data_IF_210774557975
#
_entry.id   IF_210774557975
#
_cell.length_a   1.000
_cell.length_b   1.000
_cell.length_c   1.000
_cell.angle_alpha   90.00
_cell.angle_beta   90.00
_cell.angle_gamma   90.00
#
_symmetry.space_group_name_H-M   'P 1'
#
loop_
_entity.id
_entity.type
_entity.pdbx_description
1 polymer ?
#
# COMPACT_ATOMS: atom_id res chain seq x y z
N UNK A 1 -1.87 71.98 -7.29
CA UNK A 1 -1.91 71.72 -6.26
C UNK A 1 -3.59 71.68 -5.73
N UNK A 2 -4.53 70.46 -5.17
CA UNK A 2 -5.81 70.82 -5.39
C UNK A 2 -6.20 70.29 -3.94
N UNK A 3 -6.55 71.30 -3.27
CA UNK A 3 -7.12 71.35 -1.66
C UNK A 3 -7.77 70.73 -0.99
N UNK A 4 -8.97 70.24 -2.12
CA UNK A 4 -10.26 69.45 -1.69
C UNK A 4 -10.71 68.10 -2.27
N UNK A 5 -9.56 67.24 -2.82
CA UNK A 5 -9.48 65.90 -2.76
C UNK A 5 -9.29 64.91 -1.65
N UNK A 6 -10.44 64.23 -1.29
CA UNK A 6 -10.58 63.13 -0.48
C UNK A 6 -10.67 61.71 -1.01
N UNK A 7 -9.63 61.18 -0.75
CA UNK A 7 -8.70 59.92 -0.66
C UNK A 7 -9.72 58.81 -1.68
N UNK A 8 -11.54 59.16 -1.55
CA UNK A 8 -11.93 58.36 -2.20
C UNK A 8 -12.40 59.39 -3.49
N UNK A 9 -12.04 61.01 -3.58
CA UNK A 9 -12.74 61.12 -4.91
C UNK A 9 -10.86 61.47 -5.58
N UNK A 10 -9.84 61.21 -5.01
CA UNK A 10 -8.66 61.54 -5.93
C UNK A 10 -8.39 60.99 -7.22
N UNK A 11 -8.22 61.18 -8.20
CA UNK A 11 -8.40 60.91 -9.65
C UNK A 11 -7.36 59.53 -9.67
N UNK A 12 -7.82 58.30 -10.11
CA UNK A 12 -6.68 57.29 -10.08
C UNK A 12 -6.13 57.23 -11.05
N UNK A 13 -4.98 57.01 -11.10
CA UNK A 13 -3.90 56.77 -12.08
C UNK A 13 -4.64 55.91 -13.12
N UNK A 14 -4.32 56.93 -14.37
CA UNK A 14 -4.70 56.21 -15.85
C UNK A 14 -4.16 54.42 -16.35
N UNK A 15 -4.95 53.56 -15.90
CA UNK A 15 -4.48 52.15 -15.91
C UNK A 15 -3.57 52.09 -17.67
N UNK A 16 -2.35 51.99 -17.83
CA UNK A 16 -1.50 51.50 -18.38
C UNK A 16 -2.05 50.01 -19.15
N UNK A 17 -2.60 50.03 -20.93
CA UNK A 17 -2.94 49.20 -21.21
C UNK A 17 -1.71 48.07 -21.82
N UNK A 18 0.18 48.65 -21.38
CA UNK A 18 0.82 47.93 -21.69
C UNK A 18 1.31 47.06 -20.83
N UNK A 19 0.74 47.50 -19.51
CA UNK A 19 1.41 46.71 -18.05
C UNK A 19 -0.05 46.12 -17.56
N UNK A 20 -1.22 46.08 -18.30
CA UNK A 20 -2.04 45.43 -17.88
C UNK A 20 -2.10 43.65 -17.60
N UNK A 21 -0.99 42.96 -18.29
CA UNK A 21 -0.87 41.55 -18.60
C UNK A 21 0.32 41.78 -17.53
N UNK A 22 1.03 42.40 -16.54
CA UNK A 22 1.51 42.89 -15.67
C UNK A 22 0.99 42.00 -14.22
N UNK A 23 0.66 40.51 -14.14
CA UNK A 23 0.10 40.37 -12.29
C UNK A 23 0.70 40.99 -11.63
N UNK A 24 0.06 42.45 -11.19
CA UNK A 24 0.80 43.31 -9.81
C UNK A 24 0.07 41.75 -8.99
N UNK A 25 1.23 41.63 -7.96
CA UNK A 25 1.46 40.75 -6.56
C UNK A 25 0.71 42.01 -5.87
N UNK A 26 -0.39 42.08 -5.90
CA UNK A 26 -1.42 42.73 -4.62
C UNK A 26 -0.90 42.46 -3.38
N UNK A 27 0.04 42.63 -2.58
CA UNK A 27 -0.06 42.95 -1.29
C UNK A 27 -1.03 42.22 -0.11
N UNK A 28 -1.19 41.05 0.28
CA UNK A 28 -2.43 40.43 0.74
C UNK A 28 -3.31 41.87 1.58
N UNK A 29 -4.43 42.15 1.24
CA UNK A 29 -5.05 42.75 2.15
C UNK A 29 -5.17 42.25 3.52
N UNK A 30 -5.60 42.85 4.09
CA UNK A 30 -5.20 42.85 5.72
C UNK A 30 -7.10 42.22 6.37
N UNK A 31 -7.82 42.39 5.29
CA UNK A 31 -9.45 41.48 4.90
C UNK A 31 -8.99 40.04 4.54
N UNK A 32 -8.38 39.80 4.04
CA UNK A 32 -7.75 38.53 3.14
C UNK A 32 -6.94 37.74 4.02
N UNK A 33 -5.80 38.70 4.48
CA UNK A 33 -5.24 37.69 5.76
C UNK A 33 -6.39 37.25 6.96
N UNK A 34 -7.25 38.30 7.29
CA UNK A 34 -8.11 37.71 8.54
C UNK A 34 -9.03 36.45 7.93
N UNK A 35 -9.47 37.12 6.80
CA UNK A 35 -10.41 35.96 6.45
C UNK A 35 -9.54 34.05 6.03
N UNK A 36 -7.90 34.39 5.92
CA UNK A 36 -7.20 32.95 5.85
C UNK A 36 -7.28 32.65 7.06
N UNK A 37 -6.92 33.55 8.02
CA UNK A 37 -6.73 33.49 9.00
C UNK A 37 -7.89 32.45 10.13
N UNK A 38 -9.08 32.74 9.79
CA UNK A 38 -10.43 31.97 10.48
C UNK A 38 -10.29 30.67 9.93
N UNK A 39 -10.75 30.96 8.49
CA UNK A 39 -10.02 29.39 7.26
C UNK A 39 -9.02 28.54 8.34
N UNK A 40 -7.99 28.82 8.48
CA UNK A 40 -7.34 27.56 9.17
C UNK A 40 -7.49 27.79 10.22
N UNK A 41 -8.42 28.38 11.42
CA UNK A 41 -8.43 28.23 12.76
C UNK A 41 -9.59 27.28 12.45
N UNK A 42 -10.62 27.57 11.39
CA UNK A 42 -11.54 26.30 11.60
C UNK A 42 -11.33 25.15 11.12
N UNK A 43 -10.40 24.88 10.22
CA UNK A 43 -9.51 23.47 9.97
C UNK A 43 -9.27 22.59 11.05
N UNK A 44 -8.34 23.57 11.85
CA UNK A 44 -7.26 23.07 12.88
C UNK A 44 -8.33 22.64 13.92
N UNK A 45 -9.83 23.76 14.43
CA UNK A 45 -10.46 22.98 15.27
C UNK A 45 -11.08 21.55 15.08
N UNK A 46 -11.53 21.05 13.58
CA UNK A 46 -11.97 20.44 13.23
C UNK A 46 -11.20 19.24 12.83
N UNK A 47 -9.64 19.09 12.48
CA UNK A 47 -8.74 18.51 12.48
C UNK A 47 -8.48 17.51 14.00
N UNK A 48 -8.71 18.57 15.21
CA UNK A 48 -8.40 18.68 16.17
C UNK A 48 -9.54 17.37 16.76
N UNK A 49 -10.73 17.77 16.20
CA UNK A 49 -11.97 17.00 16.89
C UNK A 49 -12.01 15.74 16.42
N UNK A 50 -11.84 15.88 14.92
CA UNK A 50 -11.48 14.51 14.40
C UNK A 50 -10.69 13.27 15.04
N UNK A 51 -9.41 13.85 15.52
CA UNK A 51 -8.24 13.15 16.12
C UNK A 51 -8.93 12.80 17.30
N UNK A 52 -9.32 13.80 17.90
CA UNK A 52 -9.96 13.41 19.41
C UNK A 52 -11.21 12.22 19.52
N UNK A 53 -11.97 12.02 18.27
CA UNK A 53 -13.01 11.24 17.69
C UNK A 53 -11.80 9.81 17.51
N UNK A 54 -11.45 9.83 16.39
CA UNK A 54 -10.33 8.48 16.16
C UNK A 54 -9.59 8.23 17.52
N UNK A 55 -9.07 9.05 17.95
CA UNK A 55 -8.68 8.96 19.65
C UNK A 55 -9.40 7.71 20.48
N UNK A 56 -11.03 8.33 20.52
CA UNK A 56 -11.89 7.67 21.19
C UNK A 56 -12.61 6.31 20.39
N UNK A 57 -12.24 6.60 19.79
CA UNK A 57 -12.90 5.10 18.60
C UNK A 57 -11.83 4.10 18.90
N UNK A 58 -10.37 4.19 18.56
CA UNK A 58 -9.44 3.50 18.76
C UNK A 58 -9.86 2.79 20.29
N UNK A 59 -9.79 4.05 21.21
CA UNK A 59 -9.80 2.80 22.51
C UNK A 59 -11.03 2.68 23.32
N UNK A 60 -12.54 2.51 22.16
CA UNK A 60 -13.71 1.95 22.29
C UNK A 60 -13.57 0.60 22.23
N UNK A 61 -14.23 -0.14 22.70
CA UNK A 61 -14.48 -1.94 22.63
C UNK A 61 -14.91 -2.55 21.83
N UNK A 62 -15.45 -1.49 20.85
CA UNK A 62 -15.94 -1.97 19.00
C UNK A 62 -14.55 -1.39 18.51
N UNK A 63 -13.85 -0.68 18.28
CA UNK A 63 -12.45 -0.03 17.97
C UNK A 63 -11.33 -1.62 17.90
N UNK A 64 -11.88 -1.33 18.98
CA UNK A 64 -10.82 -2.35 19.45
C UNK A 64 -10.61 -3.41 18.84
N UNK A 65 -11.81 -4.28 19.14
CA UNK A 65 -12.50 -5.61 18.18
C UNK A 65 -11.94 -5.23 16.91
N UNK A 66 -12.20 -4.40 16.08
CA UNK A 66 -12.25 -3.97 14.49
C UNK A 66 -10.75 -3.96 14.22
N UNK A 67 -10.16 -3.33 14.72
CA UNK A 67 -8.97 -3.42 14.94
C UNK A 67 -7.99 -4.87 14.99
N UNK A 68 -8.50 -5.57 16.33
CA UNK A 68 -7.65 -6.79 15.93
C UNK A 68 -8.38 -7.81 15.03
N UNK A 69 -9.55 -7.88 14.54
CA UNK A 69 -9.74 -8.07 13.27
C UNK A 69 -9.40 -7.94 12.11
N UNK A 70 -8.91 -6.88 12.19
CA UNK A 70 -7.97 -6.28 11.01
C UNK A 70 -6.73 -7.12 10.92
N UNK A 71 -5.94 -6.98 11.80
CA UNK A 71 -4.92 -7.48 11.74
C UNK A 71 -4.90 -9.43 11.72
N UNK A 72 -5.54 -9.96 12.60
CA UNK A 72 -6.04 -11.43 12.10
C UNK A 72 -6.39 -11.48 10.53
N UNK A 73 -7.24 -10.75 10.06
CA UNK A 73 -7.12 -10.80 8.31
C UNK A 73 -6.33 -10.79 7.91
N UNK A 74 -5.12 -9.44 8.21
CA UNK A 74 -3.71 -9.57 7.72
C UNK A 74 -3.18 -10.75 7.90
N UNK A 75 -3.23 -11.30 8.91
CA UNK A 75 -2.25 -12.39 9.08
C UNK A 75 -3.09 -13.71 8.41
N UNK A 76 -4.34 -14.07 8.43
CA UNK A 76 -4.52 -14.90 7.33
C UNK A 76 -4.20 -14.60 5.68
N UNK A 77 -4.36 -13.61 5.34
CA UNK A 77 -4.05 -13.68 3.97
C UNK A 77 -2.49 -13.47 3.90
N UNK A 78 -1.41 -12.84 4.40
CA UNK A 78 -0.08 -13.82 4.53
C UNK A 78 -0.16 -15.17 4.71
N UNK A 79 -0.57 -15.53 5.20
CA UNK A 79 -0.71 -17.67 5.10
C UNK A 79 -1.47 -18.01 3.73
N UNK A 80 -2.64 -17.45 3.31
CA UNK A 80 -2.91 -17.62 1.98
C UNK A 80 -2.27 -17.72 1.07
N UNK A 81 -1.22 -16.40 1.09
CA UNK A 81 -0.43 -15.78 -0.28
C UNK A 81 1.00 -17.06 0.27
N UNK A 82 1.39 -17.19 1.47
CA UNK A 82 2.01 -18.67 1.67
C UNK A 82 1.86 -19.75 1.17
N UNK A 83 0.79 -20.23 1.55
CA UNK A 83 0.06 -21.31 0.74
C UNK A 83 -0.10 -21.46 -0.67
N UNK A 84 -0.31 -20.52 -1.11
CA UNK A 84 -0.32 -20.50 -2.78
C UNK A 84 1.50 -20.38 -3.38
N UNK A 85 2.29 -19.70 -2.91
CA UNK A 85 3.76 -19.48 -3.38
C UNK A 85 4.11 -21.15 -2.73
N UNK A 86 3.87 -21.55 -2.20
CA UNK A 86 4.21 -23.00 -1.88
C UNK A 86 3.71 -24.16 -2.62
N UNK A 87 2.66 -24.07 -3.36
CA UNK A 87 1.87 -24.78 -4.27
C UNK A 87 2.52 -24.39 -5.23
N UNK A 88 2.95 -23.30 -5.31
CA UNK A 88 3.40 -22.80 -7.04
C UNK A 88 5.22 -23.74 -7.40
N UNK A 89 5.75 -23.39 -6.13
CA UNK A 89 6.89 -23.84 -5.78
C UNK A 89 6.70 -25.34 -5.79
N UNK A 90 5.91 -26.21 -5.66
CA UNK A 90 5.81 -27.52 -5.69
C UNK A 90 5.04 -28.19 -6.77
N UNK A 91 4.40 -27.68 -7.55
CA UNK A 91 4.17 -27.27 -9.43
C UNK A 91 5.50 -27.43 -10.43
N UNK A 92 6.32 -26.63 -9.59
CA UNK A 92 7.33 -26.50 -10.56
C UNK A 92 8.17 -27.14 -10.64
N UNK A 93 8.65 -28.48 -9.91
CA UNK A 93 9.22 -29.35 -8.84
C UNK A 93 8.33 -30.87 -9.26
N UNK A 94 8.52 -31.23 -10.94
CA UNK A 94 7.86 -32.43 -10.74
C UNK A 94 7.75 -33.95 -9.96
N UNK A 95 8.96 -34.22 -8.91
CA UNK A 95 8.80 -34.87 -7.95
C UNK A 95 7.90 -34.49 -7.12
N UNK A 96 8.52 -33.15 -6.38
CA UNK A 96 7.29 -32.52 -5.33
C UNK A 96 6.46 -32.55 -5.89
N UNK A 97 5.81 -32.04 -7.10
CA UNK A 97 4.36 -32.39 -7.22
C UNK A 97 3.81 -33.86 -7.07
N UNK A 98 4.64 -34.77 -7.65
CA UNK A 98 4.23 -36.22 -7.49
C UNK A 98 3.85 -36.77 -5.74
N UNK A 99 4.69 -36.33 -5.37
CA UNK A 99 4.80 -36.46 -3.26
C UNK A 99 3.32 -35.76 -3.37
N UNK A 100 3.04 -34.93 -3.50
CA UNK A 100 1.64 -34.20 -2.87
C UNK A 100 0.91 -34.34 -3.73
N UNK A 101 0.67 -35.29 -4.71
CA UNK A 101 -0.73 -35.85 -5.71
C UNK A 101 -0.81 -37.18 -4.37
N UNK A 102 0.72 -38.02 -4.52
CA UNK A 102 0.40 -39.52 -3.06
C UNK A 102 -0.49 -38.81 -1.81
N UNK A 103 -0.06 -37.75 -1.38
CA UNK A 103 -0.66 -37.52 -0.38
C UNK A 103 -2.35 -37.37 -0.25
N UNK A 104 -3.05 -37.29 -1.37
CA UNK A 104 -4.37 -37.14 -1.65
C UNK A 104 -5.10 -38.88 -1.20
N UNK A 105 -3.95 -39.92 -2.07
CA UNK A 105 -3.79 -41.26 -1.56
C UNK A 105 -4.64 -42.43 -0.22
N UNK A 106 -5.53 -42.76 -0.26
CA UNK A 106 -5.25 -43.67 1.30
C UNK A 106 -3.74 -44.35 1.58
N UNK A 107 -3.54 -44.44 2.99
CA UNK A 107 -2.48 -45.02 3.16
C UNK A 107 -2.17 -46.23 2.87
N UNK A 108 -2.67 -46.90 2.08
CA UNK A 108 -2.05 -48.53 1.85
C UNK A 108 -1.81 -47.87 0.62
N UNK A 109 -2.17 -46.95 -0.44
CA UNK A 109 -1.23 -46.96 -1.58
C UNK A 109 -0.38 -45.54 -1.60
N UNK A 110 -0.62 -45.03 -0.28
CA UNK A 110 0.50 -43.67 -0.40
C UNK A 110 1.99 -44.20 0.00
N UNK A 111 1.96 -45.28 0.95
CA UNK A 111 3.18 -45.47 1.90
C UNK A 111 4.56 -46.45 1.10
N UNK A 112 3.31 -47.29 0.01
CA UNK A 112 4.92 -47.96 -1.16
C UNK A 112 4.94 -47.43 -2.03
N UNK A 113 4.03 -46.72 -2.65
CA UNK A 113 4.55 -45.37 -3.44
C UNK A 113 5.14 -44.42 -3.41
N UNK A 114 5.62 -43.82 -1.69
CA UNK A 114 5.90 -42.70 -2.06
C UNK A 114 7.39 -43.47 -1.01
N UNK A 115 7.85 -44.55 -0.66
CA UNK A 115 9.14 -45.29 -0.94
C UNK A 115 9.45 -44.97 -2.11
N UNK A 116 9.24 -45.68 -3.14
CA UNK A 116 9.37 -46.30 -4.71
C UNK A 116 10.10 -44.91 -4.98
N UNK A 117 8.91 -43.49 -4.95
CA UNK A 117 9.36 -42.40 -5.37
C UNK A 117 10.72 -41.95 -4.70
N UNK A 118 10.94 -41.82 -3.49
CA UNK A 118 12.24 -41.55 -2.54
C UNK A 118 12.91 -42.55 -3.34
N UNK A 119 12.86 -44.04 -3.66
CA UNK A 119 14.51 -44.36 -4.28
C UNK A 119 14.76 -44.46 -5.16
N UNK A 120 13.67 -44.17 -6.31
CA UNK A 120 14.11 -43.55 -7.79
C UNK A 120 14.78 -41.91 -7.29
N UNK A 121 14.54 -41.00 -6.82
CA UNK A 121 15.32 -40.06 -6.54
C UNK A 121 16.42 -39.67 -5.97
N UNK A 122 16.57 -40.90 -5.29
CA UNK A 122 18.18 -41.56 -4.73
C UNK A 122 18.86 -41.77 -5.53
N UNK A 123 17.99 -42.82 -6.27
CA UNK A 123 18.88 -43.35 -7.54
C UNK A 123 19.32 -42.50 -9.00
N UNK A 124 17.96 -41.54 -9.31
CA UNK A 124 18.77 -40.02 -9.96
C UNK A 124 19.82 -39.85 -9.97
N UNK A 125 19.74 -39.02 -8.66
CA UNK A 125 21.00 -37.91 -7.28
C UNK A 125 22.17 -38.45 -7.51
N UNK A 126 22.41 -40.22 -7.32
CA UNK A 126 23.47 -40.42 -7.30
C UNK A 126 23.86 -40.72 -8.48
N UNK A 127 23.45 -40.73 -9.84
CA UNK A 127 23.71 -40.71 -11.19
C UNK A 127 24.12 -39.46 -11.82
N UNK A 128 24.00 -38.58 -11.61
CA UNK A 128 23.67 -37.15 -12.63
C UNK A 128 25.23 -35.93 -11.99
N UNK A 129 26.43 -36.64 -11.77
CA UNK A 129 27.54 -36.04 -12.43
C UNK A 129 28.33 -36.40 -13.45
N UNK A 130 28.18 -38.26 -13.48
CA UNK A 130 29.13 -39.07 -14.25
C UNK A 130 28.91 -39.15 -15.53
N UNK A 131 27.38 -39.30 -15.57
CA UNK A 131 27.30 -39.85 -17.10
C UNK A 131 26.70 -39.19 -18.18
N UNK A 132 26.50 -37.71 -17.74
CA UNK A 132 25.93 -36.27 -18.46
C UNK A 132 27.47 -35.94 -19.24
N UNK A 133 28.48 -36.26 -18.79
CA UNK A 133 29.42 -35.83 -19.81
C UNK A 133 29.87 -36.98 -20.58
N UNK A 134 29.45 -38.38 -20.53
CA UNK A 134 29.48 -39.39 -21.33
C UNK A 134 28.90 -39.59 -22.61
N UNK A 135 27.27 -38.67 -22.80
CA UNK A 135 26.51 -38.05 -23.65
C UNK A 135 27.04 -37.00 -24.66
N UNK A 136 27.94 -36.24 -24.00
CA UNK A 136 27.86 -34.77 -25.00
C UNK A 136 29.62 -35.30 -25.30
N UNK A 137 30.52 -36.46 -25.83
CA UNK A 137 31.48 -36.17 -26.53
C UNK A 137 31.34 -37.05 -27.76
#
# INVERSE_FOLDING_TARGET
>A
MSEFAWSWNEPRPAIDPARFTEHRQETETDLQRAIRYYLEADKKALEEQEAKEEAFFAQSTVGKKLMASLEEAGQREKLAQNIISKRQATEQDPVARAFATLKMFPVYLREPLSRHLSFLRKKTGSRSPERQKELAG
#
